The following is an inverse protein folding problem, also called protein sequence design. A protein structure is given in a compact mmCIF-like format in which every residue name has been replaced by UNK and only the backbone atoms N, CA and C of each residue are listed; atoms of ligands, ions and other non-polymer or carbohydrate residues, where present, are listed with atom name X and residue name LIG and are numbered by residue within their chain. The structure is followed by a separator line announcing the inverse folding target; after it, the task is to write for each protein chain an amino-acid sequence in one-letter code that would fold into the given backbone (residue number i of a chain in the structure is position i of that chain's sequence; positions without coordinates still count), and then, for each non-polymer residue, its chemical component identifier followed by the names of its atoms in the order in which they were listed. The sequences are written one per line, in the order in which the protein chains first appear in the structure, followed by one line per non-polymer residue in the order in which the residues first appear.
data_IF_247117845100
#
_entry.id   IF_247117845100
#
_cell.length_a   1.000
_cell.length_b   1.000
_cell.length_c   1.000
_cell.angle_alpha   90.00
_cell.angle_beta   90.00
_cell.angle_gamma   90.00
#
_symmetry.space_group_name_H-M   'P 1'
#
loop_
_entity.id
_entity.type
_entity.pdbx_description
1 polymer ?
#
# COMPACT_ATOMS: atom_id res chain seq x y z
N UNK A 1 -11.12 -17.50 2.06
CA UNK A 1 -9.87 -17.20 2.55
C UNK A 1 -9.00 -16.63 0.94
N UNK A 2 -9.75 -16.14 -0.01
CA UNK A 2 -8.82 -15.96 -1.57
C UNK A 2 -8.40 -14.62 -1.14
N UNK A 3 -8.78 -13.66 -0.14
CA UNK A 3 -8.42 -12.42 -0.04
C UNK A 3 -7.50 -12.25 1.48
N UNK A 4 -6.81 -12.86 2.01
CA UNK A 4 -6.17 -12.85 2.78
C UNK A 4 -4.62 -12.20 3.20
N UNK A 5 -4.42 -12.65 1.66
CA UNK A 5 -3.33 -11.54 1.68
C UNK A 5 -3.10 -10.39 1.67
N UNK A 6 -3.95 -10.15 0.80
CA UNK A 6 -4.52 -8.11 1.09
C UNK A 6 -4.62 -8.02 2.00
N UNK A 7 -5.96 -8.52 3.06
CA UNK A 7 -6.26 -7.59 4.15
C UNK A 7 -5.04 -7.87 5.17
N UNK A 8 -3.92 -9.02 5.18
CA UNK A 8 -2.45 -9.12 5.98
C UNK A 8 -1.93 -7.88 5.23
N UNK A 9 -1.41 -7.56 4.05
CA UNK A 9 -1.22 -6.53 3.69
C UNK A 9 -1.31 -4.90 4.08
N UNK A 10 -3.03 -4.45 3.89
CA UNK A 10 -3.98 -3.17 4.61
C UNK A 10 -2.86 -3.42 5.94
N UNK A 11 -3.37 -4.36 6.76
CA UNK A 11 -2.91 -3.99 8.00
C UNK A 11 -1.35 -3.39 8.53
N UNK A 12 -0.69 -4.98 7.36
CA UNK A 12 0.70 -3.92 7.86
C UNK A 12 1.05 -2.17 7.25
N UNK A 13 0.28 -2.20 6.34
CA UNK A 13 0.68 -0.64 5.65
C UNK A 13 -0.08 0.40 6.44
N UNK A 14 -0.96 -0.10 7.22
CA UNK A 14 -1.90 0.80 7.98
C UNK A 14 -0.74 0.84 9.13
N UNK A 15 -0.23 -0.38 10.00
CA UNK A 15 0.51 0.14 10.95
C UNK A 15 1.80 0.77 10.58
N UNK A 16 2.57 0.67 9.66
CA UNK A 16 3.60 1.75 9.40
C UNK A 16 3.04 3.02 8.81
N UNK A 17 2.00 3.17 8.51
CA UNK A 17 1.66 4.62 7.76
C UNK A 17 1.86 6.33 8.67
N UNK A 18 2.85 5.84 9.73
CA UNK A 18 3.25 6.72 10.92
C UNK A 18 4.55 7.01 10.10
N UNK A 19 5.08 6.41 9.28
CA UNK A 19 6.45 6.86 8.39
C UNK A 19 6.78 6.27 6.78
N UNK A 20 6.84 7.41 6.24
CA UNK A 20 7.13 7.52 5.25
C UNK A 20 7.60 6.53 4.19
N UNK A 21 9.29 6.32 5.06
CA UNK A 21 9.95 5.77 4.49
C UNK A 21 10.41 4.14 4.55
N UNK A 22 9.28 4.00 5.71
CA UNK A 22 9.23 2.46 5.79
C UNK A 22 7.29 2.04 5.33
N UNK A 23 6.53 2.90 5.53
CA UNK A 23 5.53 2.76 4.00
C UNK A 23 5.80 1.92 2.86
N UNK A 24 6.83 3.08 2.01
CA UNK A 24 7.39 2.80 1.05
C UNK A 24 7.91 1.32 0.59
N UNK A 25 8.55 1.29 1.89
CA UNK A 25 9.49 -0.38 1.43
C UNK A 25 8.49 -1.17 1.68
N UNK A 26 7.49 -1.07 2.65
CA UNK A 26 6.27 -2.06 2.58
C UNK A 26 5.69 -2.18 1.19
N UNK A 27 5.04 -0.84 0.81
CA UNK A 27 4.27 -1.25 -0.25
C UNK A 27 5.23 -1.71 -1.88
N UNK A 28 6.54 -1.60 -1.85
CA UNK A 28 7.48 -2.47 -2.53
C UNK A 28 7.00 -4.05 -2.26
N UNK A 29 7.34 -4.28 -1.22
CA UNK A 29 6.79 -5.94 -0.92
C UNK A 29 5.81 -6.19 -1.18
N UNK A 30 4.30 -5.61 -1.10
CA UNK A 30 3.28 -5.78 -1.05
C UNK A 30 2.95 -5.69 -2.55
N UNK A 31 3.77 -4.90 -3.58
CA UNK A 31 3.38 -5.20 -5.26
C UNK A 31 3.94 -6.34 -5.65
N UNK A 32 5.37 -6.69 -4.83
CA UNK A 32 5.69 -8.42 -5.30
C UNK A 32 5.33 -9.96 -5.01
N UNK A 33 4.14 -9.47 -4.24
CA UNK A 33 3.39 -10.17 -3.51
C UNK A 33 1.78 -10.67 -3.99
N UNK A 34 1.09 -9.40 -4.02
CA UNK A 34 -0.17 -9.08 -4.38
C UNK A 34 -0.22 -9.37 -6.58
N UNK A 35 -1.94 -9.82 -6.43
CA UNK A 35 -2.02 -10.16 -7.37
C UNK A 35 -2.21 -8.85 -8.58
N UNK A 36 -2.38 -8.67 -9.77
CA UNK A 36 -1.97 -7.31 -10.26
C UNK A 36 -3.87 -5.98 -10.51
N UNK A 37 -5.08 -7.53 -10.19
CA UNK A 37 -5.99 -6.46 -9.24
C UNK A 37 -5.89 -6.31 -8.05
N UNK A 38 -5.39 -6.67 -7.42
CA UNK A 38 -5.29 -6.69 -5.74
C UNK A 38 -4.56 -4.92 -5.73
N UNK A 39 -3.53 -4.67 -6.62
CA UNK A 39 -2.52 -3.56 -6.61
C UNK A 39 -3.29 -2.81 -7.30
N UNK A 40 -4.08 -2.40 -7.80
CA UNK A 40 -5.32 -1.91 -8.16
C UNK A 40 -6.39 -1.33 -7.22
N UNK A 41 -6.93 -2.37 -6.41
CA UNK A 41 -7.22 -1.78 -4.86
C UNK A 41 -6.78 -1.35 -4.30
N UNK A 42 -5.24 -1.75 -3.87
CA UNK A 42 -4.57 -1.30 -3.00
C UNK A 42 -3.98 0.31 -3.24
N UNK A 43 -3.52 1.07 -4.75
CA UNK A 43 -3.86 1.72 -5.28
C UNK A 43 -5.07 3.00 -5.01
N UNK A 44 -5.81 2.80 -5.13
CA UNK A 44 -6.87 3.01 -4.30
C UNK A 44 -7.29 3.56 -3.01
N UNK A 45 -6.83 2.34 -2.31
CA UNK A 45 -7.12 2.72 -0.65
C UNK A 45 -5.76 3.63 0.04
N UNK A 46 -4.24 3.28 -0.43
CA UNK A 46 -3.47 4.38 -0.40
C UNK A 46 -4.11 6.03 -0.69
N UNK A 47 -4.31 6.49 -2.08
CA UNK A 47 -4.60 7.41 -2.25
C UNK A 47 -6.22 7.99 -1.25
N UNK A 48 -6.59 6.74 -0.92
CA UNK A 48 -7.46 7.44 0.39
C UNK A 48 -6.62 8.06 1.87
N UNK A 49 -5.88 7.01 2.22
CA UNK A 49 -4.78 7.48 3.35
C UNK A 49 -3.85 8.77 3.25
N UNK A 50 -3.85 9.31 1.95
CA UNK A 50 -2.94 10.52 1.83
C UNK A 50 -3.93 11.46 1.61
N UNK A 51 -5.01 11.65 2.13
CA UNK A 51 -5.70 12.62 2.45
C UNK A 51 -5.50 12.89 3.96
N UNK A 52 -5.16 11.62 4.72
CA UNK A 52 -4.23 12.07 6.42
C UNK A 52 -3.68 12.28 6.42
N UNK A 53 -2.37 11.54 5.88
CA UNK A 53 -1.06 11.56 5.48
C UNK A 53 -0.20 11.72 4.36
N UNK A 54 -0.55 13.32 3.97
CA UNK A 54 0.68 13.69 2.53
C UNK A 54 1.60 13.04 2.31
N UNK A 55 2.43 12.55 3.32
CA UNK A 55 3.21 12.06 3.07
C UNK A 55 4.00 10.73 2.11
N UNK A 56 2.76 9.88 2.41
CA UNK A 56 2.43 8.85 1.70
C UNK A 56 2.47 9.05 0.24
N UNK A 57 2.35 10.05 -0.27
CA UNK A 57 1.72 9.94 -1.83
C UNK A 57 2.76 9.86 -2.44
N UNK A 58 4.24 9.79 -1.88
CA UNK A 58 5.59 9.85 -2.64
C UNK A 58 5.70 8.48 -2.47
N UNK A 59 4.93 7.19 -2.29
CA UNK A 59 4.93 5.73 -2.20
C UNK A 59 4.22 5.42 -3.22
N UNK A 60 3.16 6.33 -4.02
CA UNK A 60 2.33 5.99 -5.04
C UNK A 60 3.01 6.04 -6.87
N UNK A 61 4.44 6.63 -6.00
CA UNK A 61 5.19 6.70 -7.65
C UNK A 61 5.91 4.97 -7.81
N UNK A 62 5.84 4.03 -7.00
CA UNK A 62 5.98 2.75 -7.15
C UNK A 62 4.96 1.63 -7.72
N UNK A 63 3.65 2.53 -7.55
CA UNK A 63 2.43 1.47 -8.36
C UNK A 63 2.01 2.19 -9.72
N UNK A 64 2.77 2.88 -10.57
CA UNK A 64 2.66 3.58 -11.33
C UNK A 64 3.39 2.78 -12.56
N UNK A 65 3.86 1.45 -12.54
CA UNK A 65 4.37 0.99 -13.37
C UNK A 65 3.83 0.13 -13.95
#
# INVERSE_FOLDING_TARGET
MARAMFEYTKTVLAKVSFDANLFCKEVKKAIDRLLPYEIEELRLWIVGLTRQNPELNQCLMYLNT
#
